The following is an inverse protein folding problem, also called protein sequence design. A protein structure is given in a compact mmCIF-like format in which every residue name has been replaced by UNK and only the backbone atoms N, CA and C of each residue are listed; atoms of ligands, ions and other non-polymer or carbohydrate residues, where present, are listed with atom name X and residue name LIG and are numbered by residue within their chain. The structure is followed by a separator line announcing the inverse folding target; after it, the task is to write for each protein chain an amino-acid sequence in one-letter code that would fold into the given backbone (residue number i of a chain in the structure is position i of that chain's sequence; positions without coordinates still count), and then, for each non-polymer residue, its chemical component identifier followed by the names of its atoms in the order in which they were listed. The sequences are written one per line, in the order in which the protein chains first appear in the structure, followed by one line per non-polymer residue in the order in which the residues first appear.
data_IF_428981169251
#
_entry.id   IF_428981169251
#
_cell.length_a   1.000
_cell.length_b   1.000
_cell.length_c   1.000
_cell.angle_alpha   90.00
_cell.angle_beta   90.00
_cell.angle_gamma   90.00
#
_symmetry.space_group_name_H-M   'P 1'
#
loop_
_entity.id
_entity.type
_entity.pdbx_description
1 polymer ?
#
# COMPACT_ATOMS: atom_id res chain seq x y z
N UNK A 1 23.41 -13.55 23.62
CA UNK A 1 21.81 -12.78 24.27
C UNK A 1 20.58 -13.13 23.99
N UNK A 2 19.98 -14.13 24.61
CA UNK A 2 18.70 -14.19 24.26
C UNK A 2 17.23 -12.93 24.03
N UNK A 3 16.42 -13.07 23.29
CA UNK A 3 15.34 -12.46 23.46
C UNK A 3 15.00 -11.92 24.80
N UNK A 4 14.73 -12.91 25.41
CA UNK A 4 13.75 -13.09 26.87
C UNK A 4 15.08 -12.27 27.91
N UNK A 5 16.14 -12.56 27.71
CA UNK A 5 17.34 -12.05 28.22
C UNK A 5 17.49 -10.57 28.04
N UNK A 6 17.21 -10.01 26.83
CA UNK A 6 16.89 -8.47 26.31
C UNK A 6 15.75 -7.71 27.06
N UNK A 7 15.02 -8.34 26.18
CA UNK A 7 13.39 -7.66 26.87
C UNK A 7 13.87 -7.22 28.61
N UNK A 8 14.30 -8.64 29.04
CA UNK A 8 14.57 -8.39 30.86
C UNK A 8 15.26 -7.32 30.85
N UNK A 9 16.33 -7.17 30.51
CA UNK A 9 16.86 -5.81 30.47
C UNK A 9 16.96 -4.65 29.64
N UNK A 10 15.12 -4.48 28.91
CA UNK A 10 14.73 -3.35 28.34
C UNK A 10 13.97 -2.72 29.24
N UNK A 11 13.38 -3.82 29.93
CA UNK A 11 12.36 -3.16 30.71
C UNK A 11 12.90 -2.77 32.32
N UNK A 12 14.01 -3.61 32.90
CA UNK A 12 14.83 -3.00 34.17
C UNK A 12 15.29 -1.42 33.85
N UNK A 13 15.92 -1.13 32.16
CA UNK A 13 16.04 0.18 31.90
C UNK A 13 15.47 1.14 31.88
N UNK A 14 14.02 0.38 30.79
CA UNK A 14 13.07 1.60 30.89
C UNK A 14 12.50 2.03 32.33
N UNK A 15 12.65 1.01 33.15
CA UNK A 15 11.66 1.59 34.65
C UNK A 15 12.94 2.85 35.41
N UNK A 16 14.11 2.49 35.10
CA UNK A 16 15.54 3.44 35.50
C UNK A 16 15.37 4.47 35.09
N UNK A 17 15.09 4.63 33.37
CA UNK A 17 14.84 5.51 32.68
C UNK A 17 14.24 6.83 33.22
N UNK A 18 12.52 6.02 33.49
CA UNK A 18 11.22 6.57 33.56
C UNK A 18 11.25 7.38 35.14
N UNK A 19 12.25 6.64 36.44
CA UNK A 19 12.30 7.64 37.48
C UNK A 19 13.24 8.25 37.45
N UNK A 20 14.74 8.65 36.45
CA UNK A 20 15.26 9.47 36.04
C UNK A 20 15.05 10.97 35.74
N UNK A 21 14.27 10.54 34.49
CA UNK A 21 13.55 11.48 33.96
C UNK A 21 12.04 11.68 33.77
N UNK A 22 11.57 12.93 34.20
CA UNK A 22 9.84 13.41 34.08
C UNK A 22 10.11 13.86 32.66
N UNK A 23 9.56 12.43 32.11
CA UNK A 23 8.53 12.60 30.74
C UNK A 23 7.38 13.20 30.96
N UNK A 24 7.14 13.87 29.56
CA UNK A 24 6.02 14.81 29.60
C UNK A 24 4.55 13.18 29.30
N UNK A 25 3.36 13.44 29.04
CA UNK A 25 2.54 12.00 28.99
C UNK A 25 2.63 11.82 27.29
N UNK A 26 2.98 12.22 26.67
CA UNK A 26 3.25 12.20 25.43
C UNK A 26 4.05 11.20 24.68
N UNK A 27 5.54 11.40 25.56
CA UNK A 27 6.68 10.73 25.26
C UNK A 27 6.66 9.74 26.10
N UNK A 28 6.21 9.31 27.28
CA UNK A 28 5.36 8.11 27.84
C UNK A 28 5.03 7.54 26.86
N UNK A 29 4.34 8.14 26.45
CA UNK A 29 3.28 7.06 25.32
C UNK A 29 3.93 6.65 24.42
N UNK A 30 5.03 6.99 23.77
CA UNK A 30 5.90 6.55 22.70
C UNK A 30 6.60 5.84 23.32
N UNK A 31 6.88 5.01 24.35
CA UNK A 31 8.00 4.33 25.53
C UNK A 31 7.45 3.24 25.56
N UNK A 32 5.67 3.59 25.98
CA UNK A 32 4.99 2.12 25.75
C UNK A 32 4.36 2.07 24.74
N UNK A 33 4.22 2.40 23.34
CA UNK A 33 4.14 1.65 22.20
C UNK A 33 5.74 0.65 21.65
N UNK A 34 6.76 1.35 22.06
CA UNK A 34 7.68 0.48 21.71
C UNK A 34 7.31 -0.33 22.67
N UNK A 35 7.40 -0.70 23.81
CA UNK A 35 7.69 -1.98 24.40
C UNK A 35 6.49 -2.67 24.33
N UNK A 36 5.10 -2.33 23.63
CA UNK A 36 3.96 -3.06 23.60
C UNK A 36 4.52 -3.92 22.00
N UNK A 37 5.51 -2.93 21.10
CA UNK A 37 5.58 -3.31 20.05
C UNK A 37 6.86 -4.44 19.74
N UNK A 38 7.59 -4.28 20.54
CA UNK A 38 9.01 -4.95 21.46
C UNK A 38 8.41 -6.79 22.11
N UNK A 39 6.96 -6.88 22.94
CA UNK A 39 6.49 -7.58 23.25
C UNK A 39 5.37 -8.66 22.04
N UNK A 40 5.11 -7.78 20.89
CA UNK A 40 4.47 -8.68 19.58
C UNK A 40 5.31 -9.48 19.06
N UNK A 41 6.69 -8.50 18.69
CA UNK A 41 7.87 -9.26 17.95
C UNK A 41 8.33 -10.34 18.57
N UNK A 42 8.35 -10.47 20.13
CA UNK A 42 8.56 -11.77 20.48
C UNK A 42 7.68 -13.11 20.55
N UNK A 43 6.51 -12.50 20.30
CA UNK A 43 5.41 -13.26 20.27
C UNK A 43 5.48 -14.11 18.66
N UNK A 44 5.49 -13.36 17.89
CA UNK A 44 5.35 -13.82 16.17
C UNK A 44 6.46 -14.54 16.20
N UNK A 45 7.48 -14.35 16.83
CA UNK A 45 8.58 -15.93 16.50
C UNK A 45 8.52 -17.23 16.96
N UNK A 46 7.75 -16.89 18.18
CA UNK A 46 7.22 -18.41 18.70
C UNK A 46 5.86 -19.35 17.58
N UNK A 47 5.25 -18.64 16.94
CA UNK A 47 4.53 -18.98 16.60
C UNK A 47 4.52 -19.30 15.00
N UNK A 48 5.69 -19.06 14.32
CA UNK A 48 6.25 -20.07 12.99
C UNK A 48 6.66 -21.45 13.35
N UNK A 49 6.27 -22.13 14.40
CA UNK A 49 6.52 -23.17 14.40
C UNK A 49 5.55 -24.67 14.30
N UNK A 50 4.49 -24.14 14.54
CA UNK A 50 2.93 -24.53 14.57
C UNK A 50 2.10 -24.56 13.51
N UNK A 51 1.70 -25.40 13.01
CA UNK A 51 0.54 -25.30 11.79
C UNK A 51 -0.91 -25.54 12.38
N UNK A 52 -1.65 -25.14 11.25
CA UNK A 52 -3.07 -25.45 10.94
C UNK A 52 -4.20 -24.03 11.83
N UNK A 53 -4.97 -23.64 10.76
CA UNK A 53 -6.24 -23.49 10.22
C UNK A 53 -6.77 -23.46 11.49
N UNK A 54 -6.84 -22.17 12.00
CA UNK A 54 -8.21 -22.10 13.08
C UNK A 54 -8.45 -20.24 13.60
N UNK A 55 -8.92 -19.42 13.06
CA UNK A 55 -9.26 -18.42 13.51
C UNK A 55 -8.08 -17.34 13.18
N UNK A 56 -8.53 -16.64 12.60
CA UNK A 56 -7.72 -15.54 11.81
C UNK A 56 -8.47 -14.07 12.50
N UNK A 57 -7.43 -13.61 13.10
CA UNK A 57 -8.59 -12.48 14.19
C UNK A 57 -9.29 -11.64 12.77
N UNK A 58 -9.97 -11.52 12.58
CA UNK A 58 -11.33 -10.62 12.50
C UNK A 58 -10.94 -9.21 13.03
N UNK A 59 -9.99 -8.36 12.65
CA UNK A 59 -10.43 -6.58 12.60
C UNK A 59 -11.56 -6.90 12.52
N UNK A 60 -12.04 -6.04 13.83
CA UNK A 60 -13.82 -5.63 13.32
C UNK A 60 -12.93 -4.01 12.13
N UNK A 61 -12.47 -4.06 10.83
CA UNK A 61 -12.88 -2.75 10.57
C UNK A 61 -14.12 -2.75 9.95
N UNK A 62 -14.89 -1.41 10.41
CA UNK A 62 -16.07 -0.60 10.68
C UNK A 62 -15.78 -0.30 9.06
N UNK A 63 -15.83 -0.81 7.68
CA UNK A 63 -15.95 -0.26 6.34
C UNK A 63 -16.88 1.06 6.53
N UNK A 64 -17.72 1.53 7.21
CA UNK A 64 -18.30 3.00 7.47
C UNK A 64 -17.57 3.80 7.65
N UNK A 65 -16.76 3.70 8.70
CA UNK A 65 -16.13 4.51 9.44
C UNK A 65 -14.82 5.17 9.71
N UNK A 66 -13.71 3.72 9.07
CA UNK A 66 -12.58 4.12 8.66
C UNK A 66 -11.66 3.81 7.43
N UNK A 67 -11.88 3.82 6.10
CA UNK A 67 -11.53 4.22 5.35
C UNK A 67 -10.02 4.60 4.88
N UNK A 68 -9.96 6.13 5.90
CA UNK A 68 -8.68 6.00 5.92
C UNK A 68 -7.12 5.39 6.67
N UNK A 69 -7.68 4.59 7.87
CA UNK A 69 -6.89 3.70 8.41
C UNK A 69 -6.76 2.55 7.66
N UNK A 70 -7.71 2.34 6.54
CA UNK A 70 -7.86 0.79 5.75
C UNK A 70 -6.68 1.38 4.44
N UNK A 71 -6.66 2.29 3.99
CA UNK A 71 -5.77 2.53 3.00
C UNK A 71 -4.30 3.08 3.39
N UNK A 72 -3.91 3.44 4.86
CA UNK A 72 -3.12 3.58 5.49
C UNK A 72 -2.00 2.37 5.68
N UNK A 73 -3.20 1.20 5.75
CA UNK A 73 -2.54 -0.37 6.34
C UNK A 73 -2.47 -0.25 4.91
N UNK A 74 -2.95 -0.67 4.25
CA UNK A 74 -2.77 -1.38 2.80
C UNK A 74 -1.54 -0.44 2.36
N UNK A 75 -1.68 0.70 2.27
CA UNK A 75 -0.15 1.53 1.65
C UNK A 75 1.25 0.86 2.71
N UNK A 76 1.39 0.98 4.10
CA UNK A 76 2.40 0.49 4.70
C UNK A 76 2.51 -1.27 4.16
N UNK A 77 1.60 -2.51 3.91
CA UNK A 77 1.91 -3.14 3.36
C UNK A 77 2.46 -3.76 2.16
N UNK A 78 2.31 -2.42 1.46
CA UNK A 78 2.40 -2.27 0.05
C UNK A 78 3.96 -2.24 0.15
N UNK A 79 4.28 -1.02 0.89
CA UNK A 79 5.56 -0.12 1.09
C UNK A 79 6.62 -1.93 2.02
N UNK A 80 6.03 -2.22 2.40
CA UNK A 80 6.92 -3.91 3.19
C UNK A 80 7.15 -4.58 2.21
N UNK A 81 6.30 -5.13 0.94
CA UNK A 81 6.33 -6.31 0.19
C UNK A 81 7.41 -5.88 -1.11
N UNK A 82 7.29 -4.05 -1.41
CA UNK A 82 8.13 -3.89 -2.12
C UNK A 82 9.62 -3.71 -1.59
N UNK A 83 10.04 -3.27 -0.14
CA UNK A 83 10.89 -3.16 0.13
C UNK A 83 11.68 -5.00 0.37
N UNK A 84 11.23 -5.61 0.69
CA UNK A 84 11.62 -6.88 0.72
C UNK A 84 12.23 -7.32 -1.25
N UNK A 85 11.58 -6.37 -2.06
CA UNK A 85 12.07 -6.46 -3.35
C UNK A 85 13.12 -5.12 -3.93
N UNK A 86 13.70 -4.65 -3.15
CA UNK A 86 14.74 -3.57 -2.86
C UNK A 86 14.18 -2.16 -3.30
N UNK A 87 12.86 -1.82 -3.99
CA UNK A 87 12.25 -0.98 -3.88
C UNK A 87 11.58 -0.22 -3.04
N UNK A 88 12.22 0.94 -3.14
CA UNK A 88 11.99 2.21 -1.93
C UNK A 88 10.48 2.88 -2.74
N UNK A 89 9.57 3.09 -2.12
CA UNK A 89 8.67 3.42 -2.01
C UNK A 89 7.75 4.57 -1.31
N UNK A 90 7.78 5.78 -1.49
CA UNK A 90 6.98 6.85 -0.73
C UNK A 90 5.34 6.78 -0.34
N UNK A 91 5.09 6.67 0.60
CA UNK A 91 3.47 7.13 0.63
C UNK A 91 3.07 8.13 1.12
N UNK A 92 2.07 8.97 0.21
CA UNK A 92 2.38 10.78 0.36
C UNK A 92 0.62 10.72 0.41
N UNK A 93 0.00 11.71 1.24
CA UNK A 93 -1.74 12.13 1.07
C UNK A 93 -1.26 12.94 -0.34
N UNK A 94 -2.84 12.41 -1.07
CA UNK A 94 -2.93 13.06 -2.32
C UNK A 94 -4.04 14.33 -1.84
N UNK A 95 -3.68 14.77 -1.11
CA UNK A 95 -3.60 16.18 -1.06
C UNK A 95 -2.62 17.51 -1.51
N UNK A 96 -1.41 16.62 -1.61
CA UNK A 96 -0.51 17.63 -2.08
C UNK A 96 -0.95 17.52 -3.72
N UNK A 97 -1.89 16.56 -4.36
CA UNK A 97 -2.26 16.53 -5.65
C UNK A 97 -3.49 17.25 -6.01
N UNK A 98 -3.98 18.40 -5.31
CA UNK A 98 -4.93 18.78 -5.11
C UNK A 98 -6.37 17.92 -4.82
N UNK A 99 -6.11 16.41 -4.48
CA UNK A 99 -7.49 16.44 -3.65
C UNK A 99 -7.50 15.71 -2.01
N UNK A 100 -7.99 17.22 -1.92
CA UNK A 100 -8.18 17.47 -0.55
C UNK A 100 -8.94 16.75 0.59
N UNK A 101 -9.74 15.69 0.28
CA UNK A 101 -10.29 13.94 1.15
C UNK A 101 -9.57 13.03 0.76
N UNK A 102 -9.48 12.60 2.30
CA UNK A 102 -8.80 11.15 2.71
C UNK A 102 -9.47 10.02 2.26
N UNK A 103 -9.41 9.82 1.11
CA UNK A 103 -9.81 9.36 0.32
C UNK A 103 -9.13 8.74 -0.86
N UNK A 104 -7.34 8.69 -0.90
CA UNK A 104 -6.35 8.50 -1.73
C UNK A 104 -5.49 8.63 -0.90
N UNK A 105 -4.56 7.92 -1.28
CA UNK A 105 -3.16 7.95 -0.75
C UNK A 105 -2.22 7.75 -2.18
N UNK A 106 -0.82 8.54 -2.23
CA UNK A 106 -0.04 8.32 -3.57
C UNK A 106 0.98 7.73 -3.06
N UNK A 107 1.43 6.49 -3.66
CA UNK A 107 2.98 5.87 -3.65
C UNK A 107 3.57 6.08 -4.81
N UNK A 108 4.81 7.17 -4.85
CA UNK A 108 5.51 7.77 -4.98
C UNK A 108 7.26 7.12 -5.41
N UNK A 109 7.85 6.83 -6.57
CA UNK A 109 9.19 6.13 -6.86
C UNK A 109 9.93 7.83 -6.40
N UNK A 110 10.98 7.56 -5.68
CA UNK A 110 11.98 8.95 -5.31
C UNK A 110 12.50 9.57 -6.22
N UNK A 111 12.70 8.93 -7.49
CA UNK A 111 13.16 9.32 -8.64
C UNK A 111 12.35 9.64 -9.57
N UNK A 112 10.71 9.28 -9.57
CA UNK A 112 9.98 9.85 -10.37
C UNK A 112 8.57 10.10 -10.15
N UNK A 113 8.78 11.63 -9.67
CA UNK A 113 7.63 12.11 -9.08
C UNK A 113 6.20 12.80 -9.84
N UNK A 114 6.27 12.26 -11.40
CA UNK A 114 5.57 12.88 -12.41
C UNK A 114 4.65 11.98 -12.83
N UNK A 115 5.40 10.35 -12.90
CA UNK A 115 4.17 9.24 -12.48
C UNK A 115 4.48 8.55 -11.28
N UNK A 116 2.81 8.46 -11.00
CA UNK A 116 3.04 7.82 -9.45
C UNK A 116 1.68 6.86 -9.78
N UNK A 117 1.56 5.94 -8.52
CA UNK A 117 0.90 5.28 -8.00
C UNK A 117 -0.36 5.90 -7.26
N UNK A 118 -1.49 5.66 -7.15
CA UNK A 118 -2.77 6.09 -6.60
C UNK A 118 -3.65 5.07 -5.28
N UNK A 119 -3.61 5.04 -4.75
CA UNK A 119 -4.85 4.02 -3.58
C UNK A 119 -5.79 4.93 -3.45
N UNK A 120 -7.18 4.54 -3.86
CA UNK A 120 -8.20 5.51 -3.55
C UNK A 120 -9.69 4.59 -3.27
N UNK A 121 -10.13 5.01 -2.66
CA UNK A 121 -11.64 4.36 -2.41
C UNK A 121 -12.67 5.22 -3.48
N UNK A 122 -13.71 4.47 -3.78
CA UNK A 122 -14.88 5.14 -5.01
C UNK A 122 -15.83 3.94 -4.73
N UNK A 123 -16.65 4.55 -5.59
CA UNK A 123 -18.05 3.92 -5.41
C UNK A 123 -18.76 4.71 -7.14
N UNK A 124 -17.95 3.30 -8.16
CA UNK A 124 -18.68 4.57 -9.46
C UNK A 124 -19.97 3.88 -9.76
N UNK A 125 -20.26 5.25 -10.62
CA UNK A 125 -21.99 5.48 -11.06
C UNK A 125 -22.32 4.53 -12.26
N UNK A 126 -21.23 4.37 -12.62
CA UNK A 126 -21.15 3.67 -14.08
C UNK A 126 -20.38 2.62 -14.30
N UNK A 127 -20.07 1.61 -15.77
CA UNK A 127 -19.43 0.41 -15.56
C UNK A 127 -19.36 -1.37 -14.72
N UNK A 128 -18.86 -1.95 -14.87
CA UNK A 128 -19.17 -3.43 -14.05
C UNK A 128 -19.36 -3.17 -12.30
N UNK A 129 -18.41 -2.29 -11.84
CA UNK A 129 -18.55 -2.28 -10.43
C UNK A 129 -19.81 -0.58 -10.26
N UNK A 130 -20.55 -0.78 -11.17
CA UNK A 130 -21.79 0.69 -10.34
C UNK A 130 -22.19 0.44 -9.21
N UNK A 131 -22.29 0.94 -8.50
CA UNK A 131 -23.11 1.11 -7.16
C UNK A 131 -22.04 0.43 -6.16
N UNK A 132 -21.08 -0.40 -5.86
CA UNK A 132 -19.94 -0.80 -5.61
C UNK A 132 -19.10 -0.20 -4.72
N UNK A 133 -18.95 -0.40 -3.48
CA UNK A 133 -17.61 0.26 -2.99
C UNK A 133 -16.73 -0.41 -3.55
N UNK A 134 -15.56 -0.13 -4.03
CA UNK A 134 -14.63 -0.23 -4.43
C UNK A 134 -12.97 0.31 -3.50
N UNK A 135 -11.91 -0.22 -3.47
CA UNK A 135 -10.50 0.39 -3.77
C UNK A 135 -9.82 0.22 -4.96
N UNK A 136 -9.56 1.29 -5.66
CA UNK A 136 -9.28 1.21 -7.07
C UNK A 136 -7.57 1.39 -6.46
N UNK A 137 -6.74 0.85 -7.28
CA UNK A 137 -5.06 0.90 -7.79
C UNK A 137 -4.80 1.59 -9.17
N UNK A 138 -4.20 2.56 -9.63
CA UNK A 138 -4.47 3.16 -10.37
C UNK A 138 -2.49 3.80 -10.59
N UNK A 139 -2.19 3.24 -11.95
CA UNK A 139 -0.76 3.94 -12.03
C UNK A 139 -1.24 5.39 -12.86
N UNK A 140 -0.72 6.20 -12.68
CA UNK A 140 -1.49 7.35 -13.19
C UNK A 140 -0.22 8.62 -13.90
N UNK A 141 -0.19 8.55 -14.93
CA UNK A 141 -0.10 8.98 -16.44
C UNK A 141 0.24 10.04 -17.13
N UNK A 142 -0.86 11.00 -16.56
CA UNK A 142 -1.40 12.09 -16.89
C UNK A 142 -0.25 13.42 -17.46
N UNK A 143 -0.54 13.43 -18.71
CA UNK A 143 0.60 14.28 -19.38
C UNK A 143 1.97 13.75 -20.14
N UNK A 144 1.97 12.30 -19.67
CA UNK A 144 2.67 10.96 -20.36
C UNK A 144 2.09 10.05 -21.47
N UNK A 145 1.23 10.42 -22.43
CA UNK A 145 0.35 10.19 -23.71
C UNK A 145 1.58 9.41 -24.75
N UNK A 146 2.32 9.88 -25.45
CA UNK A 146 3.41 9.53 -26.32
C UNK A 146 4.55 9.11 -25.50
N UNK A 147 5.10 9.60 -24.73
CA UNK A 147 6.39 8.96 -23.43
C UNK A 147 6.26 7.97 -23.32
N UNK A 148 4.53 7.36 -22.36
CA UNK A 148 4.90 6.04 -21.80
C UNK A 148 3.58 5.39 -21.94
N UNK A 149 2.07 6.39 -21.85
CA UNK A 149 0.76 5.34 -21.88
C UNK A 149 1.13 4.42 -23.07
N UNK A 150 1.37 5.38 -24.52
CA UNK A 150 0.60 4.50 -25.52
C UNK A 150 1.68 3.14 -25.63
N UNK A 151 3.25 3.34 -25.55
CA UNK A 151 3.82 2.50 -25.48
C UNK A 151 3.52 1.16 -24.14
N UNK A 152 3.34 1.85 -23.10
CA UNK A 152 2.39 0.46 -22.05
C UNK A 152 1.27 0.05 -23.02
N UNK A 153 0.80 0.34 -23.74
CA UNK A 153 -0.61 -0.47 -24.08
C UNK A 153 0.06 -1.46 -25.10
N UNK A 154 0.78 -1.11 -25.76
CA UNK A 154 1.45 -2.62 -26.63
C UNK A 154 2.37 -3.49 -25.67
N UNK A 155 2.14 -3.14 -24.16
CA UNK A 155 2.83 -4.16 -23.50
C UNK A 155 1.61 -4.93 -22.70
N UNK A 156 0.53 -4.48 -22.63
CA UNK A 156 -0.76 -4.57 -22.10
C UNK A 156 -0.80 -5.62 -21.74
N UNK A 157 -1.12 -6.78 -22.84
CA UNK A 157 -1.35 -8.47 -22.55
C UNK A 157 -0.18 -9.23 -21.47
N UNK A 158 0.90 -8.55 -21.97
CA UNK A 158 2.08 -9.15 -21.59
C UNK A 158 2.33 -8.98 -19.72
N UNK A 159 2.36 -7.52 -19.47
CA UNK A 159 1.40 -7.03 -18.18
C UNK A 159 0.63 -7.64 -17.58
N UNK A 160 -0.51 -8.11 -17.92
CA UNK A 160 -1.84 -8.74 -17.49
C UNK A 160 -1.31 -10.70 -17.76
N UNK A 161 -0.79 -11.18 -18.61
CA UNK A 161 -0.16 -12.46 -18.05
C UNK A 161 1.00 -12.63 -17.12
N UNK A 162 1.74 -11.44 -16.69
CA UNK A 162 3.02 -11.45 -15.75
C UNK A 162 1.61 -11.36 -14.02
N UNK A 163 0.66 -10.26 -14.12
CA UNK A 163 0.01 -10.10 -13.04
C UNK A 163 -0.97 -10.71 -12.68
N UNK A 164 -1.51 -11.87 -13.63
CA UNK A 164 -2.37 -13.03 -13.51
C UNK A 164 -3.93 -12.00 -13.43
N UNK A 165 -4.63 -10.78 -13.71
CA UNK A 165 -5.24 -10.24 -13.74
C UNK A 165 -5.79 -9.30 -14.65
N UNK A 166 -6.41 -8.43 -15.78
CA UNK A 166 -6.79 -7.49 -16.45
C UNK A 166 -6.34 -5.96 -15.69
N UNK A 167 -6.14 -5.61 -16.84
CA UNK A 167 -5.27 -3.97 -16.36
C UNK A 167 -6.75 -2.67 -17.43
N UNK A 168 -7.50 -2.23 -15.95
CA UNK A 168 -8.40 -1.52 -16.35
C UNK A 168 -7.65 -0.37 -16.99
N UNK A 169 -8.53 1.08 -18.19
CA UNK A 169 -8.43 1.84 -18.73
C UNK A 169 -8.95 2.51 -18.67
N UNK A 170 -9.33 4.08 -18.51
CA UNK A 170 -10.16 5.00 -18.76
C UNK A 170 -10.43 4.61 -19.77
N UNK A 171 -11.84 5.29 -20.01
CA UNK A 171 -12.85 5.46 -21.58
C UNK A 171 -11.86 5.96 -22.10
N UNK A 172 -11.57 5.75 -23.65
CA UNK A 172 -11.64 6.87 -25.01
C UNK A 172 -11.92 7.92 -24.54
N UNK A 173 -12.89 8.58 -24.14
CA UNK A 173 -13.31 9.66 -24.21
C UNK A 173 -12.58 10.83 -22.92
N UNK A 174 -12.27 9.86 -21.77
CA UNK A 174 -11.55 10.56 -20.82
C UNK A 174 -10.33 10.61 -21.00
N UNK A 175 -9.47 9.24 -21.91
CA UNK A 175 -8.01 9.55 -22.13
C UNK A 175 -7.88 11.18 -23.28
N UNK A 176 -8.91 11.17 -24.42
CA UNK A 176 -8.85 12.63 -24.65
C UNK A 176 -9.21 13.66 -23.95
N UNK A 177 -9.05 13.76 -22.47
CA UNK A 177 -9.13 14.68 -21.61
C UNK A 177 -7.50 14.65 -21.33
N UNK A 178 -6.93 13.97 -21.16
CA UNK A 178 -5.57 13.71 -21.21
C UNK A 178 -5.46 13.05 -19.94
N UNK A 179 -5.99 12.53 -19.49
CA UNK A 179 -6.04 11.89 -17.84
C UNK A 179 -5.69 9.84 -18.13
N UNK A 180 -4.53 9.55 -18.52
CA UNK A 180 -3.90 8.25 -18.95
C UNK A 180 -3.50 7.57 -17.86
N UNK A 181 -4.03 6.07 -17.62
CA UNK A 181 -4.23 5.49 -15.93
C UNK A 181 -4.62 3.86 -16.68
N UNK A 182 -3.55 3.36 -15.74
CA UNK A 182 -4.00 1.64 -15.79
C UNK A 182 -4.53 1.28 -14.82
N UNK A 183 -5.86 0.74 -14.10
CA UNK A 183 -6.26 0.63 -13.08
C UNK A 183 -6.78 -0.52 -12.77
N UNK A 184 -6.81 -0.93 -11.43
CA UNK A 184 -6.78 -2.66 -10.66
C UNK A 184 -7.73 -1.96 -9.71
N UNK A 185 -9.24 -2.77 -9.41
CA UNK A 185 -10.19 -2.74 -8.96
C UNK A 185 -10.34 -3.78 -7.85
N UNK A 186 -10.55 -3.57 -6.68
CA UNK A 186 -10.51 -4.50 -5.60
C UNK A 186 -12.05 -4.38 -4.85
N UNK A 187 -13.29 -5.07 -5.78
CA UNK A 187 -14.17 -4.93 -4.44
C UNK A 187 -14.84 -5.19 -3.11
N UNK A 188 -15.48 -4.35 -2.56
CA UNK A 188 -14.80 -4.57 -1.35
C UNK A 188 -16.37 -5.24 -0.35
N UNK A 189 -16.33 -6.11 0.42
CA UNK A 189 -17.60 -6.50 1.00
C UNK A 189 -17.69 -5.78 2.36
N UNK A 190 -18.82 -5.73 3.14
CA UNK A 190 -19.32 -5.33 4.13
C UNK A 190 -17.86 -5.36 5.08
N UNK A 191 -17.41 -6.40 5.25
CA UNK A 191 -16.26 -7.28 6.15
C UNK A 191 -15.35 -7.10 5.42
N UNK A 192 -14.22 -6.34 6.03
CA UNK A 192 -12.74 -6.29 5.26
C UNK A 192 -11.82 -7.30 6.44
N UNK A 193 -11.22 -8.44 5.98
CA UNK A 193 -10.23 -8.79 6.99
C UNK A 193 -8.96 -8.71 7.03
N UNK A 194 -7.93 -9.16 7.68
CA UNK A 194 -6.71 -8.81 7.56
C UNK A 194 -5.98 -9.44 6.10
N UNK A 195 -6.60 -10.45 6.07
CA UNK A 195 -6.51 -11.46 4.78
C UNK A 195 -6.74 -10.40 3.55
N UNK A 196 -7.74 -10.01 3.47
CA UNK A 196 -8.22 -9.15 2.16
C UNK A 196 -7.57 -8.10 2.11
N UNK A 197 -6.88 -6.94 3.18
CA UNK A 197 -5.66 -6.44 3.29
C UNK A 197 -3.85 -6.61 2.73
N UNK A 198 -4.16 -8.39 3.20
CA UNK A 198 -2.37 -8.75 2.63
C UNK A 198 -2.73 -8.54 1.02
N UNK A 199 -3.61 -9.37 0.89
CA UNK A 199 -4.33 -9.92 -0.65
C UNK A 199 -4.10 -8.03 -2.05
N UNK A 200 -4.84 -7.38 -1.43
CA UNK A 200 -4.97 -6.07 -1.88
C UNK A 200 -2.97 -5.42 -1.79
N UNK A 201 -2.53 -5.45 -0.79
CA UNK A 201 -1.71 -5.44 -0.88
C UNK A 201 -0.26 -5.74 -1.53
N UNK A 202 -0.45 -7.08 -1.53
CA UNK A 202 0.17 -8.17 -2.60
C UNK A 202 -0.33 -7.75 -4.04
N UNK A 203 -0.79 -7.30 -4.51
CA UNK A 203 -1.73 -7.44 -5.44
C UNK A 203 -1.55 -6.02 -6.44
N UNK A 204 -0.94 -5.20 -5.18
CA UNK A 204 -0.62 -3.74 -5.89
C UNK A 204 0.54 -3.51 -6.07
N UNK A 205 1.42 -4.36 -4.91
CA UNK A 205 2.92 -4.48 -4.87
C UNK A 205 3.25 -5.15 -6.54
N UNK A 206 2.63 -6.09 -7.05
CA UNK A 206 2.73 -6.81 -7.84
C UNK A 206 2.57 -6.08 -9.39
N UNK A 207 1.39 -4.80 -9.00
CA UNK A 207 0.71 -4.22 -10.00
C UNK A 207 2.34 -3.11 -10.57
N UNK A 208 3.04 -2.41 -8.98
CA UNK A 208 3.70 -1.70 -8.94
C UNK A 208 4.77 -2.77 -9.09
N UNK A 209 5.23 -3.14 -9.61
CA UNK A 209 6.91 -4.09 -10.04
C UNK A 209 6.44 -3.97 -11.13
N UNK A 210 5.80 -4.77 -11.55
CA UNK A 210 5.83 -5.18 -13.55
C UNK A 210 5.46 -4.05 -13.61
N UNK A 211 4.98 -3.19 -13.74
CA UNK A 211 4.59 -1.57 -14.62
C UNK A 211 5.67 -0.61 -14.58
N UNK A 212 6.18 -0.80 -13.65
CA UNK A 212 8.03 0.02 -13.11
C UNK A 212 8.84 -1.08 -14.38
N UNK A 213 8.96 -2.25 -14.42
CA UNK A 213 10.14 -2.67 -15.07
C UNK A 213 9.74 -2.38 -16.95
N UNK A 214 8.44 -2.46 -17.12
CA UNK A 214 8.14 -2.13 -18.38
C UNK A 214 8.37 -0.36 -18.51
N UNK A 215 7.95 0.69 -17.68
CA UNK A 215 7.91 1.80 -17.89
C UNK A 215 9.85 2.18 -18.02
N UNK A 216 10.69 1.20 -17.28
CA UNK A 216 12.04 1.32 -17.48
C UNK A 216 12.38 1.02 -18.84
N UNK A 217 11.90 -0.04 -19.87
CA UNK A 217 12.32 -0.81 -20.60
C UNK A 217 11.97 0.34 -21.90
N UNK A 218 11.14 1.05 -21.35
CA UNK A 218 10.59 2.46 -22.91
C UNK A 218 11.45 3.70 -22.49
N UNK A 219 11.63 3.42 -21.17
CA UNK A 219 12.75 4.73 -21.08
C UNK A 219 14.11 4.57 -21.69
N UNK A 220 14.48 3.37 -21.53
CA UNK A 220 15.70 2.90 -21.66
C UNK A 220 15.97 2.50 -23.35
N UNK A 221 14.78 2.52 -24.08
CA UNK A 221 14.75 2.24 -25.33
C UNK A 221 14.25 3.68 -26.24
N UNK A 222 14.76 4.81 -25.48
CA UNK A 222 14.84 6.10 -25.99
C UNK A 222 16.40 6.70 -26.12
N UNK A 223 16.66 6.30 -25.37
CA UNK A 223 18.39 6.87 -24.70
C UNK A 223 19.28 6.36 -25.23
N UNK A 224 19.24 5.24 -26.08
CA UNK A 224 19.96 3.90 -27.51
C UNK A 224 19.78 4.61 -28.65
#
# INVERSE_FOLDING_TARGET
MNDSEFILSFNRYKREFLQQWKLEEDQRGVLEMFEKWLQVRGKEQRNEQGEEAANVPVMPFNAGKDWRMLLEEICRRVEKNLFKRGIVIKCLSAARWGQARGSALCLVLPDRRDVFYRLCRTQPRKGPYSGQKIIKGELVLDGHKHSLFLPLLHYQVEMENRLGFRLERESTRVEETGKYRFKICFPLNERLSVRDCEEIARLMADFILVTREYIEKIGEAKTG
#
